data_IF_323318713774
#
_entry.id   IF_323318713774
#
_cell.length_a   1.000
_cell.length_b   1.000
_cell.length_c   1.000
_cell.angle_alpha   90.00
_cell.angle_beta   90.00
_cell.angle_gamma   90.00
#
_symmetry.space_group_name_H-M   'P 1'
#
loop_
_entity.id
_entity.type
_entity.pdbx_description
1 polymer ?
#
# COMPACT_ATOMS: atom_id res chain seq x y z
N UNK A 1 3.45 17.53 5.80
CA UNK A 1 2.87 17.21 7.15
C UNK A 1 1.49 17.23 7.03
N UNK A 2 1.01 16.62 8.17
CA UNK A 2 -0.41 16.74 8.78
C UNK A 2 -0.90 17.29 9.71
N UNK A 3 -1.51 18.51 9.75
CA UNK A 3 -1.92 19.62 11.21
C UNK A 3 -3.17 19.58 11.11
N UNK A 4 -3.19 20.27 12.37
CA UNK A 4 -5.06 19.73 12.46
C UNK A 4 -6.18 21.00 11.04
N UNK A 5 -5.37 21.48 10.31
CA UNK A 5 -6.07 21.89 8.92
C UNK A 5 -6.05 20.35 8.16
N UNK A 6 -5.07 19.88 8.10
CA UNK A 6 -5.46 18.80 7.21
C UNK A 6 -3.84 17.65 6.52
N UNK A 7 -3.52 17.89 5.39
CA UNK A 7 -1.89 17.73 4.72
C UNK A 7 -1.79 19.46 3.90
N UNK A 8 -0.40 19.45 4.62
CA UNK A 8 0.26 20.74 4.51
C UNK A 8 1.65 20.54 3.25
N UNK A 9 1.80 21.31 2.43
CA UNK A 9 2.92 21.79 1.91
C UNK A 9 4.29 22.11 2.73
N UNK A 10 5.53 21.70 2.77
CA UNK A 10 6.38 22.92 4.06
C UNK A 10 6.88 24.01 3.06
N UNK A 11 7.22 24.98 3.67
CA UNK A 11 8.06 25.63 2.94
C UNK A 11 9.32 25.69 2.03
N UNK A 12 9.88 24.38 2.56
CA UNK A 12 11.07 23.54 1.89
C UNK A 12 10.89 22.72 1.02
N UNK A 13 9.53 22.39 0.87
CA UNK A 13 8.73 21.23 0.02
C UNK A 13 7.24 22.21 -0.29
N UNK A 14 7.53 23.06 -1.10
CA UNK A 14 5.90 23.56 -1.49
C UNK A 14 5.89 22.61 -2.89
N UNK A 15 4.48 22.81 -3.04
CA UNK A 15 3.77 22.13 -4.08
C UNK A 15 4.26 22.99 -5.70
N UNK A 16 4.52 22.53 -6.40
CA UNK A 16 5.52 22.67 -7.74
C UNK A 16 5.24 23.64 -8.60
N UNK A 17 3.57 22.68 -8.63
CA UNK A 17 2.33 23.18 -9.79
C UNK A 17 1.99 24.02 -9.33
N UNK A 18 1.27 24.33 -8.79
CA UNK A 18 -0.23 25.16 -8.16
C UNK A 18 0.29 26.04 -6.94
N UNK A 19 1.24 25.97 -6.84
CA UNK A 19 1.71 26.34 -5.24
C UNK A 19 0.56 26.28 -3.87
N UNK A 20 -0.13 25.62 -3.80
CA UNK A 20 -0.69 25.25 -2.69
C UNK A 20 -0.06 24.83 -1.34
N UNK A 21 -0.97 25.71 -0.50
CA UNK A 21 -0.82 25.46 1.16
C UNK A 21 -0.88 23.65 1.35
N UNK A 22 -2.52 24.02 1.11
CA UNK A 22 -2.68 22.34 1.54
C UNK A 22 -3.91 21.76 0.27
N UNK A 23 -3.32 20.26 1.01
CA UNK A 23 -3.52 19.52 -0.20
C UNK A 23 -5.02 19.76 -0.46
N UNK A 24 -5.99 20.37 0.61
CA UNK A 24 -7.38 20.31 0.63
C UNK A 24 -7.38 21.48 -0.71
N UNK A 25 -6.97 22.28 -0.95
CA UNK A 25 -7.14 22.93 -1.99
C UNK A 25 -7.15 22.68 -3.97
N UNK A 26 -6.04 21.41 -3.96
CA UNK A 26 -6.45 20.54 -4.74
C UNK A 26 -7.53 19.91 -5.43
N UNK A 27 -8.36 18.97 -3.79
CA UNK A 27 -9.66 18.94 -3.89
C UNK A 27 -10.46 19.46 -4.47
N UNK A 28 -10.31 20.66 -3.69
CA UNK A 28 -11.09 22.53 -3.67
C UNK A 28 -11.31 22.62 -4.94
N UNK A 29 -10.20 22.61 -5.90
CA UNK A 29 -10.17 23.06 -7.32
C UNK A 29 -10.25 21.99 -8.15
N UNK A 30 -10.60 20.67 -7.98
CA UNK A 30 -10.91 19.56 -8.78
C UNK A 30 -12.40 19.41 -8.61
N UNK A 31 -13.51 19.83 -7.25
CA UNK A 31 -14.67 19.92 -6.98
C UNK A 31 -14.84 21.19 -6.20
N UNK A 32 -15.17 21.82 -6.28
CA UNK A 32 -15.24 23.53 -5.80
C UNK A 32 -16.76 22.78 -4.20
N UNK A 33 -17.59 21.90 -4.78
CA UNK A 33 -18.56 21.58 -3.61
C UNK A 33 -18.08 20.02 -2.49
N UNK A 34 -16.52 19.84 -2.77
CA UNK A 34 -15.76 18.58 -1.98
C UNK A 34 -16.02 18.14 -0.90
N UNK A 35 -16.75 17.73 0.06
CA UNK A 35 -17.25 17.59 1.24
C UNK A 35 -16.48 16.57 2.14
N UNK A 36 -15.67 15.38 1.13
CA UNK A 36 -15.37 14.52 1.33
C UNK A 36 -14.37 14.13 2.46
N UNK A 37 -13.35 13.17 2.74
CA UNK A 37 -11.95 13.52 3.29
C UNK A 37 -10.37 13.73 2.57
N UNK A 38 -10.06 14.67 2.76
CA UNK A 38 -9.10 14.91 1.65
C UNK A 38 -7.66 13.40 2.03
N UNK A 39 -7.15 12.74 1.17
CA UNK A 39 -6.34 11.44 1.60
C UNK A 39 -5.28 12.28 0.48
N UNK A 40 -4.23 10.93 0.39
CA UNK A 40 -3.04 10.96 0.21
C UNK A 40 -3.00 9.67 -0.21
N UNK A 41 -2.33 8.70 -1.64
CA UNK A 41 -1.70 9.41 -2.56
C UNK A 41 -2.73 10.37 -3.38
N UNK A 42 -2.20 11.72 -4.04
CA UNK A 42 -3.29 12.06 -5.16
C UNK A 42 -2.24 12.35 -6.47
N UNK A 43 -2.82 11.95 -7.57
CA UNK A 43 -2.42 11.38 -8.95
C UNK A 43 -3.37 13.16 -9.68
N UNK A 44 -2.82 14.29 -10.17
CA UNK A 44 -3.00 15.35 -10.55
C UNK A 44 -2.71 15.64 -11.59
N UNK A 45 -3.73 15.72 -12.97
CA UNK A 45 -4.01 16.34 -14.03
C UNK A 45 -3.44 18.08 -13.86
N UNK A 46 -2.26 18.11 -14.66
CA UNK A 46 -1.56 19.49 -14.45
C UNK A 46 -2.80 20.43 -15.88
N UNK A 47 -2.90 19.94 -17.04
CA UNK A 47 -3.38 20.08 -17.82
C UNK A 47 -4.61 20.90 -17.58
N UNK A 48 -5.89 19.59 -16.97
CA UNK A 48 -7.35 20.16 -16.72
C UNK A 48 -7.26 20.74 -14.95
N UNK A 49 -6.55 20.72 -14.14
CA UNK A 49 -6.23 21.08 -13.57
C UNK A 49 -6.85 20.70 -12.13
N UNK A 50 -7.02 19.33 -11.93
CA UNK A 50 -8.34 18.57 -11.24
C UNK A 50 -6.87 17.32 -10.88
N UNK A 51 -7.84 16.81 -9.51
CA UNK A 51 -7.74 15.19 -9.15
C UNK A 51 -8.12 14.34 -10.37
N UNK A 52 -7.13 13.38 -10.61
CA UNK A 52 -7.64 12.21 -11.84
C UNK A 52 -7.99 11.34 -10.88
N UNK A 53 -7.34 10.67 -9.88
CA UNK A 53 -7.44 9.25 -8.77
C UNK A 53 -6.61 9.94 -7.16
N UNK A 54 -7.12 9.23 -6.34
CA UNK A 54 -6.94 9.36 -5.28
C UNK A 54 -6.75 8.00 -4.49
N UNK A 55 -7.04 7.07 -5.49
CA UNK A 55 -7.03 5.40 -4.95
C UNK A 55 -5.86 4.76 -5.06
N UNK A 56 -4.92 4.17 -3.99
CA UNK A 56 -3.75 3.99 -3.93
C UNK A 56 -4.03 2.73 -5.21
N UNK A 57 -4.77 1.48 -4.53
CA UNK A 57 -5.20 0.26 -5.87
C UNK A 57 -5.31 0.44 -7.00
N UNK A 58 -6.04 1.60 -7.69
CA UNK A 58 -6.21 2.37 -9.06
C UNK A 58 -4.97 2.76 -9.65
N UNK A 59 -4.14 3.56 -8.84
CA UNK A 59 -3.23 4.67 -9.42
C UNK A 59 -1.71 3.16 -9.36
N UNK A 60 -1.74 2.19 -8.45
CA UNK A 60 -0.53 1.21 -9.10
C UNK A 60 -1.03 0.51 -10.27
N UNK A 61 -2.00 0.23 -10.43
CA UNK A 61 -2.70 -0.12 -11.75
C UNK A 61 -2.67 0.67 -13.12
N UNK A 62 -2.81 2.25 -12.74
CA UNK A 62 -2.81 2.90 -13.86
C UNK A 62 -0.79 3.38 -14.26
N UNK A 63 -0.05 3.16 -12.78
CA UNK A 63 1.22 3.26 -13.25
C UNK A 63 1.94 1.52 -13.89
N UNK A 64 1.10 1.11 -14.09
CA UNK A 64 1.20 -0.32 -14.20
C UNK A 64 1.02 -0.66 -16.10
N UNK A 65 0.14 0.10 -16.94
CA UNK A 65 -0.14 -0.30 -18.54
C UNK A 65 -0.56 1.98 -18.78
N UNK A 66 -0.43 2.39 -18.02
CA UNK A 66 -2.36 3.88 -18.17
C UNK A 66 -0.41 5.19 -19.29
N UNK A 67 0.90 4.39 -18.64
CA UNK A 67 1.63 5.37 -19.18
C UNK A 67 2.48 4.69 -20.65
N UNK A 68 2.28 3.33 -20.87
CA UNK A 68 2.71 2.80 -21.65
C UNK A 68 3.41 3.29 -23.02
N UNK A 69 2.82 4.20 -23.55
CA UNK A 69 2.66 4.83 -24.74
C UNK A 69 3.54 6.22 -24.47
N UNK A 70 4.43 6.02 -23.35
CA UNK A 70 5.29 7.40 -23.51
C UNK A 70 6.59 7.04 -23.28
N UNK A 71 7.41 7.56 -24.10
CA UNK A 71 9.04 7.68 -24.45
C UNK A 71 9.55 7.05 -23.07
N UNK A 72 10.39 6.19 -23.69
CA UNK A 72 11.48 5.90 -22.52
C UNK A 72 10.62 4.81 -21.04
N UNK A 73 9.48 4.34 -21.00
CA UNK A 73 8.53 3.70 -20.37
C UNK A 73 9.21 2.26 -20.78
N UNK A 74 9.80 1.34 -19.76
CA UNK A 74 9.80 0.06 -19.75
C UNK A 74 8.28 -0.92 -19.87
N UNK A 75 8.19 -1.42 -21.18
CA UNK A 75 6.58 -1.98 -20.86
C UNK A 75 7.11 -3.28 -20.72
N UNK A 76 8.25 -3.75 -21.04
CA UNK A 76 8.49 -5.29 -20.61
C UNK A 76 7.99 -6.09 -18.85
N UNK A 77 7.43 -4.90 -18.41
CA UNK A 77 6.90 -5.61 -17.09
C UNK A 77 5.79 -5.34 -16.52
N UNK A 78 4.55 -5.90 -16.48
CA UNK A 78 3.80 -6.22 -16.09
C UNK A 78 3.15 -6.91 -14.61
N UNK A 79 2.99 -5.91 -13.83
CA UNK A 79 2.78 -6.62 -12.41
C UNK A 79 1.16 -7.13 -11.82
N UNK A 80 0.34 -6.94 -13.48
CA UNK A 80 -1.06 -7.45 -12.93
C UNK A 80 -0.95 -7.80 -14.37
N UNK A 81 -0.77 -9.48 -15.01
CA UNK A 81 -0.79 -9.91 -15.97
C UNK A 81 -1.88 -10.30 -16.18
N UNK A 82 -2.85 -10.37 -17.54
CA UNK A 82 -4.28 -10.80 -17.55
C UNK A 82 -4.69 -12.32 -17.27
N UNK A 83 -3.58 -13.25 -16.82
CA UNK A 83 -3.62 -14.82 -16.33
C UNK A 83 -3.90 -14.96 -15.27
N UNK A 84 -3.31 -13.97 -14.32
CA UNK A 84 -3.03 -14.25 -12.89
C UNK A 84 -4.09 -13.15 -12.13
N UNK A 85 -4.62 -12.47 -13.36
CA UNK A 85 -6.10 -11.28 -12.08
C UNK A 85 -6.70 -12.02 -10.94
N UNK A 86 -7.20 -13.08 -11.59
CA UNK A 86 -8.54 -13.69 -10.61
C UNK A 86 -7.44 -13.71 -9.22
N UNK A 87 -6.82 -14.45 -9.39
CA UNK A 87 -5.82 -14.90 -8.17
C UNK A 87 -5.29 -13.97 -7.33
N UNK A 88 -4.55 -12.50 -8.09
CA UNK A 88 -4.06 -11.44 -6.96
C UNK A 88 -5.17 -11.10 -6.94
N UNK A 89 -6.44 -10.11 -7.31
CA UNK A 89 -7.56 -9.90 -6.55
C UNK A 89 -7.92 -10.56 -5.73
N UNK A 90 -8.01 -12.06 -5.53
CA UNK A 90 -8.87 -12.69 -4.44
C UNK A 90 -7.62 -12.59 -3.10
N UNK A 91 -5.69 -12.64 -3.41
CA UNK A 91 -5.20 -12.44 -2.56
C UNK A 91 -4.92 -10.95 -2.33
N UNK A 92 -5.10 -9.75 -3.04
CA UNK A 92 -5.10 -8.56 -2.48
C UNK A 92 -6.10 -7.99 -1.59
N UNK A 93 -7.35 -8.78 -1.72
CA UNK A 93 -8.32 -8.52 -1.27
C UNK A 93 -8.41 -8.77 0.70
N UNK A 94 -7.66 -10.30 0.80
CA UNK A 94 -7.27 -10.72 2.33
C UNK A 94 -6.53 -9.90 2.29
N UNK A 95 -4.78 -9.75 2.32
CA UNK A 95 -4.09 -9.13 2.44
C UNK A 95 -4.28 -7.32 2.49
N UNK A 96 -4.92 -7.24 1.81
CA UNK A 96 -5.58 -5.70 2.28
C UNK A 96 -6.30 -5.81 3.60
N UNK A 97 -7.72 -6.52 4.17
CA UNK A 97 -8.23 -6.56 4.91
C UNK A 97 -7.43 -7.27 6.10
N UNK A 98 -6.84 -7.89 6.07
CA UNK A 98 -6.40 -8.75 7.27
C UNK A 98 -4.78 -8.23 7.84
N UNK A 99 -4.45 -7.64 6.67
CA UNK A 99 -2.61 -7.43 7.02
C UNK A 99 -2.86 -6.03 7.21
N UNK A 100 -2.76 -5.64 6.08
CA UNK A 100 -2.66 -3.92 5.55
C UNK A 100 -3.57 -3.20 6.45
N UNK A 101 -4.42 -3.17 6.29
CA UNK A 101 -5.68 -2.67 7.59
C UNK A 101 -5.17 -3.51 8.95
N UNK A 102 -5.40 -4.63 8.93
CA UNK A 102 -5.27 -5.53 9.81
C UNK A 102 -4.53 -4.90 11.13
N UNK A 103 -3.02 -4.42 10.80
CA UNK A 103 -2.32 -3.69 11.81
C UNK A 103 -2.78 -2.43 12.32
N UNK A 104 -3.55 -1.86 11.61
CA UNK A 104 -3.86 -0.49 11.99
C UNK A 104 -5.45 -1.15 12.76
N UNK A 105 -6.47 -2.44 12.51
CA UNK A 105 -7.40 -2.54 13.20
C UNK A 105 -6.82 -2.73 14.92
N UNK A 106 -6.00 -3.74 14.75
CA UNK A 106 -5.54 -4.03 15.90
C UNK A 106 -4.95 -2.97 16.85
N UNK A 107 -4.06 -2.19 16.03
CA UNK A 107 -3.48 -0.97 17.01
C UNK A 107 -4.45 0.27 17.42
N UNK A 108 -5.82 0.30 17.07
CA UNK A 108 -6.73 1.27 17.36
C UNK A 108 -7.77 0.57 17.74
N UNK A 109 -8.32 -0.72 17.78
CA UNK A 109 -8.61 -1.19 18.95
C UNK A 109 -9.26 -0.97 20.28
N UNK A 110 -10.21 0.25 20.77
CA UNK A 110 -10.63 0.07 21.54
C UNK A 110 -11.52 -0.94 22.62
N UNK A 111 -11.70 -1.79 22.37
CA UNK A 111 -11.86 -2.85 23.03
C UNK A 111 -11.18 -3.76 23.03
N UNK A 112 -11.08 -4.84 23.67
CA UNK A 112 -10.36 -6.35 24.07
C UNK A 112 -10.69 -7.20 22.71
N UNK A 113 -11.91 -6.97 22.82
CA UNK A 113 -12.62 -8.08 22.00
C UNK A 113 -12.27 -7.69 20.07
N UNK A 114 -12.29 -6.52 20.14
CA UNK A 114 -11.91 -5.51 18.63
C UNK A 114 -10.61 -5.99 18.46
N UNK A 115 -9.99 -6.13 19.73
CA UNK A 115 -8.27 -5.90 19.29
C UNK A 115 -8.46 -7.86 18.80
N UNK A 116 -8.56 -8.59 20.05
CA UNK A 116 -8.45 -10.38 19.78
C UNK A 116 -8.56 -10.82 18.12
N UNK A 117 -9.86 -10.13 17.42
CA UNK A 117 -10.27 -10.33 16.71
C UNK A 117 -9.70 -9.90 15.41
N UNK A 118 -9.06 -8.73 15.42
CA UNK A 118 -8.60 -8.34 14.32
C UNK A 118 -6.93 -9.09 14.38
N UNK A 119 -6.42 -9.34 15.70
CA UNK A 119 -5.19 -10.07 15.54
C UNK A 119 -5.25 -11.29 15.66
N UNK A 120 -6.06 -12.13 15.65
CA UNK A 120 -6.31 -13.63 15.29
C UNK A 120 -6.42 -13.74 13.69
N UNK A 121 -7.02 -12.53 13.10
CA UNK A 121 -6.76 -12.67 11.96
C UNK A 121 -5.83 -12.56 10.70
N UNK A 122 -5.26 -11.49 11.76
CA UNK A 122 -3.93 -11.01 10.92
C UNK A 122 -2.73 -11.89 11.18
N UNK A 123 -2.69 -13.03 12.62
CA UNK A 123 -1.20 -13.83 12.46
C UNK A 123 -1.80 -14.87 11.49
N UNK A 124 -3.22 -15.40 11.50
CA UNK A 124 -3.84 -16.10 11.07
C UNK A 124 -2.73 -16.52 9.00
N UNK A 125 -3.37 -14.71 8.76
CA UNK A 125 -3.38 -14.79 7.39
C UNK A 125 -1.69 -14.91 7.28
N UNK A 126 -0.59 -14.22 8.14
CA UNK A 126 0.69 -14.16 8.02
C UNK A 126 0.81 -15.66 8.09
N UNK A 127 0.43 -16.58 8.72
CA UNK A 127 1.13 -17.87 8.65
C UNK A 127 1.03 -18.87 7.49
N UNK A 128 -0.49 -18.35 6.72
CA UNK A 128 -0.62 -18.98 5.60
C UNK A 128 -0.04 -17.72 4.41
N UNK A 129 0.38 -17.18 4.54
CA UNK A 129 1.53 -16.62 3.90
C UNK A 129 2.92 -16.75 3.78
N UNK A 130 3.27 -17.71 5.30
CA UNK A 130 4.43 -18.32 5.25
C UNK A 130 4.64 -19.92 4.62
N UNK A 131 3.64 -19.94 4.79
CA UNK A 131 3.36 -21.76 4.38
C UNK A 131 3.13 -21.89 3.21
N UNK A 132 2.79 -20.75 2.23
CA UNK A 132 2.61 -20.21 0.79
C UNK A 132 4.22 -20.21 0.16
N UNK A 133 4.89 -19.46 0.84
CA UNK A 133 6.60 -18.93 0.41
C UNK A 133 7.19 -20.33 0.61
N UNK A 134 6.63 -21.20 1.55
CA UNK A 134 7.65 -22.21 1.69
C UNK A 134 7.55 -23.49 0.09
N UNK A 135 6.96 -22.77 -0.50
CA UNK A 135 6.86 -23.96 -2.02
C UNK A 135 7.04 -22.82 -3.58
N UNK A 136 6.89 -21.89 -3.09
CA UNK A 136 6.57 -20.41 -4.19
C UNK A 136 7.33 -19.23 -3.80
N UNK A 137 8.73 -18.91 -4.29
CA UNK A 137 9.01 -17.67 -4.63
C UNK A 137 8.51 -16.07 -4.16
N UNK A 138 7.63 -16.00 -4.76
CA UNK A 138 6.29 -15.26 -5.01
C UNK A 138 4.90 -15.21 -4.70
N UNK A 139 3.85 -14.35 -4.32
CA UNK A 139 2.82 -14.67 -3.76
C UNK A 139 1.81 -15.40 -5.03
N UNK A 140 2.19 -15.00 -6.20
CA UNK A 140 1.27 -15.46 -7.41
C UNK A 140 2.51 -15.38 -8.53
N UNK A 141 2.27 -17.00 -9.19
CA UNK A 141 2.63 -17.14 -10.12
C UNK A 141 4.35 -17.10 -10.00
N UNK A 142 5.42 -16.84 -10.90
CA UNK A 142 6.52 -17.10 -10.74
C UNK A 142 7.55 -15.61 -10.75
N UNK A 143 6.98 -14.93 -10.91
CA UNK A 143 7.52 -13.33 -11.00
C UNK A 143 7.06 -12.68 -10.08
N UNK A 144 7.50 -11.16 -9.39
CA UNK A 144 6.68 -10.51 -8.82
C UNK A 144 5.30 -9.55 -9.54
N UNK A 145 4.56 -9.89 -8.73
CA UNK A 145 3.36 -8.62 -8.91
C UNK A 145 2.72 -7.73 -8.16
N UNK A 146 1.64 -7.38 -8.67
CA UNK A 146 1.11 -5.92 -7.44
C UNK A 146 0.92 -6.67 -6.30
N UNK A 147 0.63 -8.18 -6.33
CA UNK A 147 0.42 -8.89 -4.55
C UNK A 147 1.60 -9.04 -4.18
N UNK A 148 2.75 -8.59 -4.39
CA UNK A 148 3.89 -8.36 -3.94
C UNK A 148 4.18 -6.79 -3.30
N UNK A 149 4.15 -6.40 -3.97
CA UNK A 149 4.03 -4.99 -3.51
C UNK A 149 3.65 -4.24 -2.58
N UNK A 150 2.39 -4.73 -2.77
CA UNK A 150 1.15 -4.53 -1.27
C UNK A 150 1.63 -5.15 -0.44
N UNK A 151 1.43 -5.99 -0.15
CA UNK A 151 2.26 -6.71 0.86
C UNK A 151 3.39 -6.15 1.48
N UNK A 152 4.48 -6.02 0.68
CA UNK A 152 5.78 -5.21 0.89
C UNK A 152 5.73 -4.18 1.70
N UNK A 153 4.86 -3.38 1.82
CA UNK A 153 4.68 -2.25 2.57
C UNK A 153 4.43 -2.08 4.08
N UNK A 154 3.43 -3.49 4.05
CA UNK A 154 3.21 -3.29 5.35
C UNK A 154 4.36 -4.00 6.04
N UNK A 155 5.26 -5.17 5.32
CA UNK A 155 6.25 -6.32 6.15
C UNK A 155 7.22 -5.30 6.47
N UNK A 156 7.85 -4.41 5.58
CA UNK A 156 8.98 -3.80 5.59
C UNK A 156 8.80 -2.84 7.58
N UNK A 157 7.69 -2.21 7.50
CA UNK A 157 7.27 -1.36 8.64
C UNK A 157 6.82 -2.49 9.80
N UNK A 158 6.72 -3.79 9.84
CA UNK A 158 5.95 -4.83 10.84
C UNK A 158 6.77 -4.89 11.68
N UNK A 159 8.17 -5.18 11.96
CA UNK A 159 9.05 -5.57 13.35
C UNK A 159 9.44 -4.53 13.25
N UNK A 160 9.80 -3.08 12.87
CA UNK A 160 9.94 -1.35 13.75
C UNK A 160 8.84 -0.67 14.43
N UNK A 161 7.77 -1.10 13.88
CA UNK A 161 6.45 -0.33 14.24
C UNK A 161 5.59 -1.48 14.47
N UNK A 162 5.06 -1.87 14.03
CA UNK A 162 3.37 -2.28 14.26
C UNK A 162 3.59 -3.59 15.56
N UNK A 163 4.55 -4.51 15.59
CA UNK A 163 5.11 -5.00 16.55
C UNK A 163 5.10 -3.98 17.60
N UNK A 164 5.99 -3.17 18.23
CA UNK A 164 5.57 -2.21 19.33
C UNK A 164 4.51 -1.30 19.75
N UNK A 165 4.24 -0.26 18.54
CA UNK A 165 3.18 1.00 18.97
C UNK A 165 1.94 0.08 18.42
N UNK A 166 1.22 -0.64 18.03
CA UNK A 166 0.37 -1.27 17.42
C UNK A 166 -0.54 -2.62 18.36
N UNK A 167 1.02 -3.63 19.11
CA UNK A 167 1.30 -4.09 19.98
C UNK A 167 0.64 -5.99 18.76
N UNK A 168 1.17 -5.77 17.67
CA UNK A 168 1.00 -7.09 16.76
C UNK A 168 2.06 -7.52 16.57
N UNK A 169 1.93 -8.42 17.86
CA UNK A 169 3.59 -8.51 18.72
C UNK A 169 3.45 -10.72 18.85
N UNK A 170 2.87 -11.14 18.46
CA UNK A 170 2.51 -12.91 18.56
C UNK A 170 4.09 -13.37 17.59
N UNK A 171 3.96 -12.84 16.92
CA UNK A 171 5.63 -13.40 15.88
C UNK A 171 5.98 -12.08 15.22
N UNK A 172 7.52 -11.85 15.22
CA UNK A 172 8.01 -11.10 13.80
C UNK A 172 8.26 -11.85 12.62
N UNK A 173 8.11 -10.54 11.67
CA UNK A 173 8.90 -10.88 10.62
C UNK A 173 9.68 -11.67 10.60
N UNK A 174 11.04 -11.17 11.21
CA UNK A 174 12.83 -11.37 11.39
C UNK A 174 12.07 -12.98 12.12
N UNK A 175 11.24 -13.63 12.97
CA UNK A 175 11.27 -15.07 12.92
C UNK A 175 10.87 -16.25 11.95
N UNK A 176 10.19 -15.52 11.42
CA UNK A 176 9.17 -16.34 10.11
C UNK A 176 10.30 -16.65 8.30
N UNK A 177 10.61 -17.59 8.59
CA UNK A 177 11.75 -17.98 7.85
C UNK A 177 11.53 -17.37 6.04
N UNK A 178 10.63 -17.66 6.27
CA UNK A 178 9.89 -17.62 4.50
C UNK A 178 9.57 -16.27 4.35
N UNK A 179 8.70 -15.78 5.02
CA UNK A 179 8.31 -14.41 4.61
C UNK A 179 9.64 -12.80 5.27
N UNK A 180 10.72 -13.38 5.99
CA UNK A 180 11.84 -13.03 6.38
C UNK A 180 12.87 -13.20 5.35
N UNK A 181 13.27 -13.98 4.35
CA UNK A 181 13.61 -14.21 3.06
C UNK A 181 13.10 -13.40 2.01
N UNK A 182 11.57 -13.51 2.01
CA UNK A 182 10.93 -12.58 0.66
C UNK A 182 11.12 -11.36 1.17
N UNK A 183 10.68 -10.58 1.90
CA UNK A 183 10.92 -9.50 2.42
C UNK A 183 12.27 -9.08 2.08
N UNK A 184 13.04 -9.72 2.49
CA UNK A 184 14.81 -9.38 1.72
C UNK A 184 14.96 -9.16 0.45
N UNK A 185 14.73 -10.47 -0.35
CA UNK A 185 14.83 -10.43 -1.72
C UNK A 185 13.93 -9.46 -2.39
N UNK A 186 12.80 -8.75 -1.94
CA UNK A 186 12.01 -7.90 -2.39
C UNK A 186 12.74 -6.61 -1.95
N UNK A 187 13.10 -6.39 -1.07
CA UNK A 187 13.81 -5.06 -0.85
C UNK A 187 15.36 -4.49 -1.11
N UNK A 188 16.03 -5.81 -2.12
CA UNK A 188 17.14 -5.83 -2.74
C UNK A 188 16.91 -5.75 -3.92
N UNK A 189 15.60 -5.20 -4.21
CA UNK A 189 15.50 -5.04 -5.94
C UNK A 189 16.03 -3.82 -6.61
N UNK A 190 16.72 -3.43 -6.89
CA UNK A 190 17.19 -2.20 -8.17
C UNK A 190 15.41 -1.48 -7.96
N UNK A 191 15.72 0.00 -7.09
CA UNK A 191 15.06 0.94 -7.19
C UNK A 191 14.04 0.85 -6.17
N UNK A 192 13.94 -0.26 -5.33
CA UNK A 192 13.64 -0.25 -3.96
C UNK A 192 14.48 0.83 -2.91
#
# INVERSE_FOLDING_TARGET
IRDARGWRFLPDVPDPVNGFTFLSEAYAASNPDFGGRVTVPVLWDTHHHRIVNNESADLIRMLNSEFDALDGVDTSFDLYPPALREEIDALNARVYDDVNNGVYKTGFATTQEAYEESFDRLFATLGELEARLDTSRYLVGHAVTEADWRLFTTLVRFDPVYVGHFKCNEVRIADLPNLSNYLRDLYQRPGI
#
